data_IF_586363960930
#
_entry.id   IF_586363960930
#
_cell.length_a   1.000
_cell.length_b   1.000
_cell.length_c   1.000
_cell.angle_alpha   90.00
_cell.angle_beta   90.00
_cell.angle_gamma   90.00
#
_symmetry.space_group_name_H-M   'P 1'
#
loop_
_entity.id
_entity.type
_entity.pdbx_description
1 polymer ?
#
# COMPACT_ATOMS: atom_id res chain seq x y z
N UNK A 1 1.70 -8.29 3.62
CA UNK A 1 2.80 -7.06 3.21
C UNK A 1 3.13 -6.99 2.04
N UNK A 2 3.82 -7.47 1.00
CA UNK A 2 4.11 -7.53 -0.22
C UNK A 2 3.09 -7.25 -1.04
N UNK A 3 2.46 -7.68 -1.55
CA UNK A 3 0.84 -7.66 -2.47
C UNK A 3 0.57 -6.62 -2.12
N UNK A 4 -0.49 -6.42 -0.88
CA UNK A 4 -1.19 -4.73 0.15
C UNK A 4 -0.14 -3.38 -0.40
N UNK A 5 0.88 -3.72 -0.07
CA UNK A 5 2.09 -2.45 -0.25
C UNK A 5 2.28 -2.09 -1.39
N UNK A 6 2.46 -3.04 -2.68
CA UNK A 6 2.23 -2.86 -3.67
C UNK A 6 1.41 -2.26 -4.74
N UNK A 7 0.38 -2.88 -3.99
CA UNK A 7 -1.03 -2.49 -5.13
C UNK A 7 -1.79 -1.14 -4.65
N UNK A 8 -1.46 -0.78 -3.73
CA UNK A 8 -1.86 0.44 -2.61
C UNK A 8 -0.98 1.02 -3.40
N UNK A 9 0.99 1.09 -4.19
CA UNK A 9 0.97 2.18 -4.27
C UNK A 9 0.64 2.36 -6.25
N UNK A 10 0.19 1.10 -6.51
CA UNK A 10 0.21 0.85 -8.19
C UNK A 10 -1.73 2.16 -7.77
N UNK A 11 -2.28 1.97 -6.93
CA UNK A 11 -3.42 2.39 -6.78
C UNK A 11 -3.02 3.71 -6.91
N UNK A 12 -2.63 4.34 -5.85
CA UNK A 12 -1.83 6.00 -5.81
C UNK A 12 -1.14 6.56 -7.03
N UNK A 13 -0.76 5.96 -7.84
CA UNK A 13 -0.07 5.99 -8.86
C UNK A 13 -1.15 6.64 -9.81
N UNK A 14 -2.07 5.38 -9.89
CA UNK A 14 -3.41 5.55 -11.14
C UNK A 14 -4.05 6.28 -10.91
N UNK A 15 -3.71 7.48 -9.70
CA UNK A 15 -4.89 8.58 -9.51
C UNK A 15 -5.86 8.30 -8.26
N UNK A 16 -6.16 7.31 -7.61
CA UNK A 16 -6.65 7.30 -6.47
C UNK A 16 -6.64 7.70 -5.56
N UNK A 17 -7.31 7.91 -4.77
CA UNK A 17 -7.60 8.96 -3.90
C UNK A 17 -7.37 7.99 -2.64
N UNK A 18 -6.64 8.82 -1.59
CA UNK A 18 -5.63 8.29 -0.62
C UNK A 18 -6.96 8.10 0.46
N UNK A 19 -7.94 8.85 0.53
CA UNK A 19 -9.16 8.82 1.51
C UNK A 19 -10.52 9.33 0.82
N UNK A 20 -11.75 8.47 0.63
CA UNK A 20 -12.39 8.70 0.19
C UNK A 20 -12.95 7.81 -1.75
N UNK A 21 -11.54 7.04 -2.51
CA UNK A 21 -11.48 6.91 -3.28
C UNK A 21 -12.73 5.48 -3.39
N UNK A 22 -12.87 4.67 -4.38
CA UNK A 22 -13.75 3.56 -4.86
C UNK A 22 -13.77 2.58 -3.79
N UNK A 23 -14.62 2.86 -2.68
CA UNK A 23 -14.56 1.78 -2.17
C UNK A 23 -13.62 2.10 -0.72
N UNK A 24 -13.19 2.85 -0.38
CA UNK A 24 -12.10 3.72 0.20
C UNK A 24 -10.91 2.22 0.23
N UNK A 25 -10.51 1.95 -0.95
CA UNK A 25 -9.92 0.93 -1.33
C UNK A 25 -8.28 1.38 -0.48
N UNK A 26 -7.93 2.67 -0.93
CA UNK A 26 -6.54 2.75 -0.30
C UNK A 26 -6.70 3.24 1.06
N UNK A 27 -7.73 4.04 1.64
CA UNK A 27 -7.82 3.77 3.07
C UNK A 27 -7.80 2.70 3.85
N UNK A 28 -8.29 1.67 3.25
CA UNK A 28 -8.62 0.52 4.10
C UNK A 28 -6.92 -0.16 3.67
N UNK A 29 -6.24 -0.33 3.07
CA UNK A 29 -4.60 -0.47 2.26
C UNK A 29 -3.83 -0.06 3.30
N UNK A 30 -4.15 1.21 3.45
CA UNK A 30 -3.02 1.61 4.01
C UNK A 30 -3.51 1.23 5.54
N UNK A 31 -4.57 1.62 6.62
CA UNK A 31 -5.01 1.21 7.44
C UNK A 31 -4.49 -0.63 7.66
N UNK A 32 -4.18 -1.65 7.39
CA UNK A 32 -3.65 -2.76 6.87
C UNK A 32 -2.41 -2.62 7.40
N UNK A 33 -1.80 -1.85 6.53
CA UNK A 33 -0.17 -1.83 6.28
C UNK A 33 0.15 -1.75 7.88
N UNK A 34 -0.22 -0.10 8.05
CA UNK A 34 -0.08 0.16 9.43
C UNK A 34 -0.45 -0.98 10.74
N UNK A 35 -1.62 -1.49 10.64
CA UNK A 35 -1.79 -2.32 11.95
C UNK A 35 -0.83 -3.77 11.47
N UNK A 36 -0.06 -4.01 10.44
CA UNK A 36 0.56 -5.04 10.24
C UNK A 36 2.39 -4.55 9.98
N UNK A 37 2.75 -4.00 10.93
CA UNK A 37 4.10 -3.35 11.17
C UNK A 37 4.59 -2.58 9.80
N UNK A 38 3.40 -1.92 9.12
CA UNK A 38 3.98 -0.84 7.89
C UNK A 38 4.54 -1.22 6.94
N UNK A 39 5.31 -0.33 5.97
CA UNK A 39 5.95 -0.69 4.48
C UNK A 39 7.08 -1.51 5.29
N UNK A 40 7.86 -1.67 6.57
CA UNK A 40 8.83 -1.86 6.44
C UNK A 40 9.23 -3.46 6.58
N UNK A 41 8.04 -4.10 7.19
CA UNK A 41 8.01 -5.64 7.35
C UNK A 41 7.64 -6.34 5.61
N UNK A 42 8.01 -5.07 4.42
CA UNK A 42 8.09 -5.56 3.05
C UNK A 42 9.52 -6.67 2.59
N UNK A 43 9.16 -8.28 2.18
CA UNK A 43 10.37 -8.68 2.14
C UNK A 43 11.17 -7.72 1.07
N UNK A 44 12.31 -8.94 0.67
CA UNK A 44 13.43 -7.97 0.21
C UNK A 44 13.05 -7.73 -1.34
N UNK A 45 12.40 -8.30 -1.70
CA UNK A 45 12.12 -7.73 -3.09
C UNK A 45 10.91 -6.40 -3.03
N UNK A 46 9.87 -6.32 -2.35
CA UNK A 46 9.64 -5.28 -2.46
C UNK A 46 10.26 -4.22 -1.89
N UNK A 47 11.22 -4.08 -1.27
CA UNK A 47 12.38 -3.16 -1.13
C UNK A 47 12.65 -2.47 -1.95
N UNK A 48 13.16 -3.46 -3.19
CA UNK A 48 13.74 -3.23 -4.58
C UNK A 48 13.22 -2.40 -4.77
N UNK A 49 11.83 -2.65 -4.93
CA UNK A 49 10.50 -1.57 -5.80
C UNK A 49 10.10 -0.25 -5.08
N UNK A 50 11.11 0.06 -3.96
CA UNK A 50 10.31 1.03 -2.59
C UNK A 50 11.86 1.90 -2.92
N UNK A 51 13.06 1.44 -2.95
CA UNK A 51 14.21 2.36 -2.86
C UNK A 51 14.32 3.28 -4.41
#
# INVERSE_FOLDING_TARGET
MFGTVLNYICLRLLGEEADGGQNDACARGRKWILDHGGATAIPSWGKFWLA
#
